data_IF_031332032233
#
_entry.id   IF_031332032233
#
_cell.length_a   1.000
_cell.length_b   1.000
_cell.length_c   1.000
_cell.angle_alpha   90.00
_cell.angle_beta   90.00
_cell.angle_gamma   90.00
#
_symmetry.space_group_name_H-M   'P 1'
#
loop_
_entity.id
_entity.type
_entity.pdbx_description
1 polymer ?
#
# COMPACT_ATOMS: atom_id res chain seq x y z
N UNK A 1 -7.74 11.72 -10.17
CA UNK A 1 -7.83 11.23 -9.12
C UNK A 1 -6.94 11.40 -8.58
N UNK A 2 -6.47 11.34 -7.11
CA UNK A 2 -4.92 11.50 -6.53
C UNK A 2 -4.44 10.29 -6.52
N UNK A 3 -3.32 9.91 -6.95
CA UNK A 3 -2.21 8.75 -6.50
C UNK A 3 -1.69 9.07 -5.40
N UNK A 4 -1.20 7.68 -4.27
CA UNK A 4 -0.34 8.14 -3.04
C UNK A 4 -0.21 6.81 -2.74
N UNK A 5 1.12 6.68 -2.54
CA UNK A 5 1.65 5.81 -2.50
C UNK A 5 1.99 5.76 -0.26
N UNK A 6 1.58 4.40 0.18
CA UNK A 6 1.30 3.90 0.95
C UNK A 6 2.48 2.64 1.11
N UNK A 7 3.75 2.93 2.10
CA UNK A 7 4.72 1.45 2.12
C UNK A 7 5.34 1.38 3.07
N UNK A 8 5.17 -0.13 3.67
CA UNK A 8 6.43 -0.31 4.75
C UNK A 8 7.73 -0.67 4.47
N UNK A 9 8.36 0.48 5.15
CA UNK A 9 10.06 0.66 4.98
C UNK A 9 10.65 -0.14 5.86
N UNK A 10 10.34 -1.45 6.30
CA UNK A 10 11.03 -1.96 7.37
C UNK A 10 12.37 -2.38 7.49
N UNK A 11 12.86 -1.97 5.93
CA UNK A 11 14.90 -2.03 5.70
C UNK A 11 15.05 -0.66 6.52
N UNK A 12 14.50 0.12 7.00
CA UNK A 12 14.87 1.38 7.90
C UNK A 12 14.93 0.78 9.61
N UNK A 13 13.73 -0.28 10.16
CA UNK A 13 13.81 -0.80 11.30
C UNK A 13 14.80 -1.27 11.94
N UNK A 14 15.46 -2.51 10.30
CA UNK A 14 16.77 -3.33 10.64
C UNK A 14 17.80 -2.81 10.28
N UNK A 15 17.99 -1.46 10.21
CA UNK A 15 19.03 -0.94 10.07
C UNK A 15 19.58 -1.41 8.54
N UNK A 16 19.26 -1.42 7.49
CA UNK A 16 19.87 -1.87 6.32
C UNK A 16 20.07 -0.31 5.30
N UNK A 17 18.80 0.34 5.72
CA UNK A 17 18.77 1.91 5.20
C UNK A 17 18.54 2.76 5.68
N UNK A 18 18.78 4.16 5.78
CA UNK A 18 18.05 5.44 6.45
C UNK A 18 16.65 5.95 6.08
N UNK A 19 16.27 6.75 6.82
CA UNK A 19 15.08 7.33 6.29
C UNK A 19 15.43 8.56 4.85
N UNK A 20 16.52 8.92 5.13
CA UNK A 20 16.80 9.75 4.09
C UNK A 20 16.93 9.14 2.98
N UNK A 21 17.50 7.86 3.35
CA UNK A 21 17.41 7.48 1.63
C UNK A 21 16.16 6.82 0.68
N UNK A 22 15.16 6.36 1.84
CA UNK A 22 13.76 6.63 1.62
C UNK A 22 12.99 7.60 0.42
N UNK A 23 13.50 8.60 1.68
CA UNK A 23 13.33 10.24 0.85
C UNK A 23 13.44 10.33 -0.36
N UNK A 24 15.16 10.17 -0.58
CA UNK A 24 15.89 10.53 -1.70
C UNK A 24 15.02 9.36 -2.85
N UNK A 25 15.17 7.82 -3.04
CA UNK A 25 14.47 6.68 -3.68
C UNK A 25 13.16 8.21 -3.92
N UNK A 26 11.85 8.47 -2.88
CA UNK A 26 10.42 8.62 -3.22
C UNK A 26 11.02 9.94 -4.03
N UNK A 27 11.84 11.04 -4.22
CA UNK A 27 12.49 11.87 -5.15
C UNK A 27 12.81 11.53 -5.96
N UNK A 28 13.82 10.31 -6.49
CA UNK A 28 14.06 9.55 -7.55
C UNK A 28 12.91 9.60 -8.95
N UNK A 29 11.74 8.71 -8.04
CA UNK A 29 10.32 8.18 -8.13
C UNK A 29 9.93 9.53 -9.08
N UNK A 30 9.30 10.25 -8.43
CA UNK A 30 8.36 11.35 -8.09
C UNK A 30 9.14 12.09 -9.79
N UNK A 31 10.43 12.03 -9.75
CA UNK A 31 11.34 13.06 -10.78
C UNK A 31 11.40 11.95 -12.13
N UNK A 32 11.36 10.75 -12.05
CA UNK A 32 11.31 10.09 -13.04
C UNK A 32 9.44 9.98 -13.52
N UNK A 33 8.61 10.21 -12.52
CA UNK A 33 7.07 9.80 -13.08
C UNK A 33 7.05 11.83 -13.91
N UNK A 34 7.32 12.72 -13.46
CA UNK A 34 7.37 14.30 -13.97
C UNK A 34 8.18 14.28 -14.99
N UNK A 35 8.78 13.64 -15.59
CA UNK A 35 9.28 13.60 -16.98
C UNK A 35 8.72 13.00 -17.85
N UNK A 36 7.47 12.12 -17.46
CA UNK A 36 6.63 11.18 -18.30
C UNK A 36 5.47 11.87 -17.96
N UNK A 37 4.91 13.07 -17.43
CA UNK A 37 3.66 13.71 -17.21
C UNK A 37 3.29 12.96 -16.50
N UNK A 38 3.65 12.62 -15.35
CA UNK A 38 2.91 12.29 -14.36
C UNK A 38 3.15 12.69 -12.98
N UNK A 39 2.60 12.23 -11.87
CA UNK A 39 3.29 12.71 -10.67
C UNK A 39 2.70 11.71 -9.67
N UNK A 40 2.92 11.45 -8.64
CA UNK A 40 2.52 11.29 -7.27
C UNK A 40 1.86 12.16 -5.94
N UNK A 41 0.64 12.07 -5.77
CA UNK A 41 0.23 13.21 -4.75
C UNK A 41 0.90 13.54 -3.22
N UNK A 42 1.25 12.56 -2.98
CA UNK A 42 1.99 12.27 -1.87
C UNK A 42 2.74 10.75 -1.51
N UNK A 43 3.50 10.51 -0.58
CA UNK A 43 4.26 9.50 -0.63
C UNK A 43 4.13 9.45 1.00
N UNK A 44 3.89 8.15 1.82
CA UNK A 44 3.94 7.38 3.13
C UNK A 44 4.44 6.68 3.60
N UNK A 45 5.15 6.36 4.55
CA UNK A 45 5.71 5.31 4.72
C UNK A 45 5.99 4.88 6.12
N UNK A 46 6.02 3.85 6.53
CA UNK A 46 6.52 3.18 8.08
C UNK A 46 7.54 2.49 7.99
N UNK A 47 8.49 3.92 8.70
CA UNK A 47 9.81 2.42 9.15
C UNK A 47 10.06 1.81 10.27
N UNK A 48 8.96 1.08 10.87
CA UNK A 48 8.78 0.57 12.17
C UNK A 48 8.95 -1.12 11.83
N UNK A 49 9.12 -1.54 13.00
CA UNK A 49 9.14 -3.17 13.21
C UNK A 49 8.59 -3.27 14.55
N UNK A 50 7.84 -4.55 14.54
CA UNK A 50 7.51 -4.61 15.90
C UNK A 50 8.24 -5.69 17.11
N UNK A 51 9.02 -6.63 16.14
CA UNK A 51 9.93 -7.60 16.31
C UNK A 51 11.81 -7.45 16.73
N UNK A 52 11.53 -7.27 15.02
CA UNK A 52 12.66 -7.10 14.46
C UNK A 52 13.48 -5.55 14.31
N UNK A 53 12.79 -4.81 14.33
CA UNK A 53 13.88 -3.31 14.78
C UNK A 53 14.47 -3.03 15.49
N UNK A 54 15.44 -1.97 15.55
CA UNK A 54 16.69 -1.40 16.54
C UNK A 54 16.30 0.05 16.82
N UNK A 55 16.85 0.08 17.91
CA UNK A 55 16.14 1.22 18.43
C UNK A 55 14.78 1.99 18.68
N UNK A 56 15.22 3.27 18.49
CA UNK A 56 13.65 3.99 18.19
C UNK A 56 12.16 3.13 17.01
N UNK A 57 13.02 2.35 16.33
CA UNK A 57 12.09 2.10 15.53
C UNK A 57 12.10 -0.12 15.73
N UNK A 58 12.25 -0.26 16.99
CA UNK A 58 11.58 -1.65 17.21
C UNK A 58 10.21 -0.89 18.23
N UNK A 59 9.19 -0.88 17.93
CA UNK A 59 7.98 -0.39 17.70
C UNK A 59 6.74 -0.90 17.16
N UNK A 60 5.64 -1.55 18.33
CA UNK A 60 4.39 -1.55 17.39
C UNK A 60 3.86 0.22 17.38
N UNK A 61 3.26 0.57 15.73
CA UNK A 61 2.78 1.54 15.28
C UNK A 61 1.38 1.17 14.51
N UNK A 62 0.62 2.32 14.44
CA UNK A 62 -0.07 2.57 13.50
C UNK A 62 -0.60 2.71 12.29
N UNK A 63 0.99 3.15 11.79
CA UNK A 63 1.43 3.40 10.41
C UNK A 63 1.77 1.79 10.01
N UNK A 64 2.40 1.04 10.29
CA UNK A 64 2.64 -0.50 9.63
C UNK A 64 1.25 -1.28 8.65
N UNK A 65 1.40 -1.26 8.18
CA UNK A 65 0.18 -2.28 7.04
C UNK A 65 0.60 -3.89 8.19
N UNK A 66 -0.41 -4.07 8.46
CA UNK A 66 -2.33 -4.12 7.91
C UNK A 66 -2.73 -3.17 8.96
N UNK A 67 -2.21 -2.57 9.90
CA UNK A 67 -2.84 -1.12 10.41
C UNK A 67 -2.98 -0.04 9.36
N UNK A 68 -3.81 0.79 9.10
CA UNK A 68 -4.17 1.43 8.47
C UNK A 68 -3.64 3.27 8.76
N UNK A 69 -2.86 3.36 9.39
CA UNK A 69 -2.55 4.51 10.16
C UNK A 69 -2.20 5.16 8.86
N UNK A 70 -1.50 5.17 7.90
CA UNK A 70 -0.87 5.70 6.77
C UNK A 70 -1.90 6.55 5.92
N UNK A 71 -3.14 5.37 6.13
CA UNK A 71 -4.34 6.11 4.52
C UNK A 71 -4.84 7.13 5.57
N UNK A 72 -5.27 6.35 6.83
CA UNK A 72 -6.40 7.67 7.59
C UNK A 72 -5.70 9.05 7.29
N UNK A 73 -4.36 8.81 7.84
CA UNK A 73 -3.10 10.29 7.31
C UNK A 73 -3.22 10.74 6.34
N UNK A 74 -3.39 10.10 5.19
CA UNK A 74 -3.78 10.64 3.74
C UNK A 74 -4.69 11.22 3.54
N UNK A 75 -5.79 10.58 4.45
CA UNK A 75 -7.31 10.97 4.23
C UNK A 75 -7.57 12.52 4.59
N UNK A 76 -6.88 12.84 5.75
CA UNK A 76 -6.67 13.96 6.90
C UNK A 76 -6.31 14.82 6.33
N UNK A 77 -4.83 14.37 5.68
CA UNK A 77 -4.24 15.42 5.44
C UNK A 77 -4.13 16.35 3.57
N UNK A 78 -5.42 15.07 3.07
CA UNK A 78 -5.32 15.74 1.71
C UNK A 78 -6.88 15.65 1.31
N UNK A 79 -7.87 15.39 2.01
CA UNK A 79 -9.07 15.51 1.90
C UNK A 79 -9.67 14.65 1.02
N UNK A 80 -9.03 12.80 1.26
CA UNK A 80 -9.81 12.01 0.63
C UNK A 80 -10.57 10.95 1.23
N UNK A 81 -11.68 11.20 0.70
CA UNK A 81 -13.25 9.41 1.06
C UNK A 81 -12.23 8.52 0.71
N UNK A 82 -12.07 7.92 1.94
CA UNK A 82 -11.55 6.44 2.07
C UNK A 82 -12.74 5.40 1.35
N UNK A 83 -13.73 5.59 1.74
CA UNK A 83 -15.05 4.52 1.32
C UNK A 83 -14.70 4.50 0.11
N UNK A 84 -14.37 5.32 -1.13
CA UNK A 84 -14.37 5.35 -2.40
C UNK A 84 -13.52 5.74 -3.19
N UNK A 85 -12.16 5.19 -2.13
CA UNK A 85 -10.99 4.93 -2.57
C UNK A 85 -10.47 3.08 -3.11
N UNK A 86 -9.14 3.32 -3.63
CA UNK A 86 -9.23 1.99 -3.96
C UNK A 86 -7.26 1.82 -3.57
N UNK A 87 -7.04 0.88 -2.77
CA UNK A 87 -5.52 0.74 -2.36
C UNK A 87 -5.36 -1.01 -3.50
N UNK A 88 -4.10 -0.44 -4.28
CA UNK A 88 -3.64 -1.72 -4.73
C UNK A 88 -2.15 -1.68 -4.43
N UNK A 89 -1.92 -3.47 -3.96
CA UNK A 89 -0.94 -3.66 -3.50
C UNK A 89 -0.80 -5.79 -3.81
N UNK A 90 0.72 -5.57 -2.96
CA UNK A 90 0.45 -7.16 -3.74
C UNK A 90 0.87 -8.00 -2.59
N UNK A 91 0.62 -7.87 -1.26
CA UNK A 91 0.88 -8.55 -0.04
C UNK A 91 -0.87 -8.25 0.41
N UNK A 92 -1.75 -9.43 1.16
CA UNK A 92 -2.70 -9.91 1.77
C UNK A 92 -3.02 -8.37 2.86
N UNK A 93 -1.53 -8.10 3.57
CA UNK A 93 -1.37 -7.02 5.11
C UNK A 93 -2.14 -5.50 3.76
N UNK A 94 -1.68 -5.75 2.56
CA UNK A 94 -2.53 -4.47 1.95
C UNK A 94 -3.69 -4.37 1.84
N UNK A 95 -4.49 -5.89 1.66
CA UNK A 95 -5.72 -5.86 1.56
C UNK A 95 -6.50 -5.86 2.85
N UNK A 96 -5.93 -5.88 4.07
CA UNK A 96 -6.37 -5.96 5.30
C UNK A 96 -6.63 -4.68 5.57
N UNK A 97 -5.14 -3.63 5.67
CA UNK A 97 -5.32 -2.32 5.29
C UNK A 97 -6.26 -1.49 5.02
N UNK A 98 -6.79 -1.79 3.45
CA UNK A 98 -8.11 -0.81 3.27
C UNK A 98 -9.48 -1.81 3.53
N UNK A 99 -9.48 -2.96 3.87
CA UNK A 99 -10.76 -3.28 4.90
C UNK A 99 -10.83 -2.46 6.18
N UNK A 100 -10.10 -2.18 6.96
CA UNK A 100 -9.79 -1.22 7.69
C UNK A 100 -10.58 0.09 7.66
N UNK A 101 -10.54 0.84 6.52
CA UNK A 101 -10.91 2.34 5.96
C UNK A 101 -11.89 1.90 5.16
N UNK A 102 -12.57 0.82 4.72
CA UNK A 102 -13.82 0.43 3.79
C UNK A 102 -13.20 0.94 2.11
N UNK A 103 -12.00 1.08 2.11
CA UNK A 103 -11.30 0.94 0.69
C UNK A 103 -11.40 -0.26 0.31
N UNK A 104 -11.51 -0.57 -1.42
CA UNK A 104 -12.01 -1.36 -2.49
C UNK A 104 -10.14 -1.46 -2.22
N UNK A 105 -10.36 -3.39 -1.70
CA UNK A 105 -8.15 -3.45 -1.58
C UNK A 105 -8.44 -4.39 -3.28
N UNK A 106 -7.08 -4.28 -4.39
CA UNK A 106 -6.75 -4.75 -5.31
C UNK A 106 -5.77 -5.33 -4.72
N UNK A 107 -5.38 -6.56 -4.82
CA UNK A 107 -4.54 -7.44 -5.24
C UNK A 107 -3.68 -7.54 -6.91
N UNK A 108 -2.49 -7.77 -7.05
CA UNK A 108 -1.79 -7.40 -7.92
C UNK A 108 -1.03 -8.84 -8.00
N UNK A 109 -0.79 -9.10 -9.15
CA UNK A 109 -0.02 -10.92 -9.03
C UNK A 109 1.79 -10.16 -9.34
N UNK A 110 1.83 -9.23 -9.70
CA UNK A 110 3.26 -8.95 -9.31
C UNK A 110 4.18 -9.09 -8.44
N UNK A 111 5.25 -8.60 -8.11
CA UNK A 111 5.67 -8.54 -6.88
C UNK A 111 5.88 -9.88 -6.46
N UNK A 112 5.24 -9.99 -4.86
CA UNK A 112 5.32 -11.20 -3.71
C UNK A 112 3.57 -11.60 -4.27
N UNK A 113 2.98 -11.31 -5.32
CA UNK A 113 0.98 -11.38 -5.64
C UNK A 113 0.66 -12.53 -5.27
N UNK A 114 1.37 -13.24 -6.58
CA UNK A 114 1.03 -14.93 -6.79
C UNK A 114 1.80 -15.83 -5.15
N UNK A 115 2.86 -15.54 -4.88
CA UNK A 115 2.74 -16.05 -3.14
C UNK A 115 1.81 -15.61 -2.28
N UNK A 116 1.32 -14.60 -2.62
CA UNK A 116 0.25 -14.13 -1.47
C UNK A 116 -0.87 -14.86 -1.73
N UNK A 117 -1.23 -14.85 -3.19
CA UNK A 117 -2.53 -16.10 -3.26
C UNK A 117 -2.13 -17.84 -2.70
N UNK A 118 -1.28 -18.13 -3.57
CA UNK A 118 -1.22 -19.22 -3.02
C UNK A 118 -0.75 -19.64 -0.99
N UNK A 119 -0.30 -18.67 -0.69
CA UNK A 119 -0.20 -19.38 0.70
C UNK A 119 -1.32 -18.55 2.15
N UNK A 120 -1.98 -17.20 1.32
CA UNK A 120 -2.49 -16.48 2.05
C UNK A 120 -4.68 -16.79 1.71
N UNK A 121 -4.41 -16.56 0.71
CA UNK A 121 -6.14 -16.71 -0.21
C UNK A 121 -6.64 -17.65 -0.42
N UNK A 122 -5.84 -18.97 -0.61
CA UNK A 122 -6.21 -20.09 -1.53
C UNK A 122 -6.54 -21.34 -0.50
N UNK A 123 -5.46 -21.31 0.64
CA UNK A 123 -5.78 -22.44 2.19
C UNK A 123 -7.27 -22.41 2.68
N UNK A 124 -7.61 -23.32 3.40
CA UNK A 124 -9.48 -23.16 3.48
C UNK A 124 -9.09 -22.05 5.08
N UNK A 125 -8.49 -22.02 5.94
CA UNK A 125 -7.78 -21.07 7.03
C UNK A 125 -7.65 -19.53 6.30
N UNK A 126 -8.07 -19.49 5.15
CA UNK A 126 -7.93 -17.64 5.10
C UNK A 126 -8.79 -17.51 5.42
N UNK A 127 -9.14 -16.31 5.98
CA UNK A 127 -9.38 -15.08 6.92
C UNK A 127 -10.48 -14.50 6.09
N UNK A 128 -11.99 -14.17 5.96
CA UNK A 128 -12.73 -13.68 5.38
C UNK A 128 -12.70 -12.59 4.59
N UNK A 129 -11.17 -12.09 5.37
CA UNK A 129 -10.18 -10.43 4.35
C UNK A 129 -10.43 -11.23 2.76
N UNK A 130 -10.98 -10.32 1.51
CA UNK A 130 -10.59 -10.99 0.19
C UNK A 130 -10.56 -9.52 -0.44
N UNK A 131 -9.19 -9.74 -1.46
CA UNK A 131 -9.62 -8.62 -2.32
C UNK A 131 -10.72 -8.46 -2.92
N UNK A 132 -11.03 -7.49 -3.49
CA UNK A 132 -12.14 -6.73 -4.71
C UNK A 132 -11.76 -7.02 -6.34
N UNK A 133 -10.68 -7.40 -6.16
CA UNK A 133 -10.24 -8.03 -7.91
C UNK A 133 -8.80 -8.18 -7.46
N UNK A 134 -8.29 -9.37 -8.17
CA UNK A 134 -6.84 -9.71 -8.19
C UNK A 134 -6.29 -9.64 -9.99
N UNK A 135 -6.24 -8.33 -9.98
CA UNK A 135 -4.65 -8.02 -11.36
C UNK A 135 -3.73 -8.59 -11.65
N UNK A 136 -3.76 -8.82 -13.04
CA UNK A 136 -2.04 -9.66 -13.65
C UNK A 136 -1.13 -8.11 -12.95
N UNK A 137 -1.38 -6.65 -13.25
CA UNK A 137 -0.40 -6.16 -12.90
C UNK A 137 -0.88 -4.94 -12.62
N UNK A 138 -0.42 -3.87 -12.05
CA UNK A 138 -0.77 -2.09 -12.04
C UNK A 138 -1.57 -1.80 -13.20
N UNK A 139 -1.74 -1.71 -14.66
CA UNK A 139 -1.91 -1.06 -15.18
C UNK A 139 -3.65 -2.35 -15.47
N UNK A 140 -3.79 -3.48 -15.52
CA UNK A 140 -4.84 -3.95 -14.64
C UNK A 140 -5.50 -3.66 -14.03
N UNK A 141 -4.74 -3.25 -12.61
CA UNK A 141 -5.51 -2.73 -11.11
C UNK A 141 -6.35 -1.91 -11.68
N UNK A 142 -5.72 -0.21 -12.89
CA UNK A 142 -6.09 0.51 -12.96
C UNK A 142 -7.06 0.62 -14.13
N UNK A 143 -6.94 0.01 -15.07
CA UNK A 143 -8.62 -0.54 -15.91
C UNK A 143 -9.61 -0.75 -15.18
N UNK A 144 -9.60 -2.08 -14.60
CA UNK A 144 -10.53 -2.40 -13.56
C UNK A 144 -11.09 -0.88 -12.68
N UNK A 145 -10.49 -0.22 -12.13
CA UNK A 145 -10.81 1.19 -10.83
C UNK A 145 -11.34 1.80 -12.26
N UNK A 146 -10.59 2.12 -13.41
CA UNK A 146 -11.94 3.10 -14.02
C UNK A 146 -13.72 2.81 -14.50
N UNK A 147 -13.14 1.15 -14.63
CA UNK A 147 -14.95 0.37 -14.92
C UNK A 147 -15.77 0.35 -13.94
N UNK A 148 -15.08 0.27 -12.29
CA UNK A 148 -15.55 -0.13 -11.61
C UNK A 148 -16.50 1.59 -10.83
N UNK A 149 -15.28 2.52 -11.37
CA UNK A 149 -16.05 3.80 -10.96
C UNK A 149 -16.96 4.51 -11.78
N UNK A 150 -17.45 3.83 -13.13
CA UNK A 150 -18.53 4.06 -13.32
C UNK A 150 -19.65 3.46 -13.14
N UNK A 151 -19.71 2.54 -12.54
CA UNK A 151 -20.88 1.79 -12.12
C UNK A 151 -21.65 2.26 -10.80
N UNK A 152 -20.93 3.41 -10.50
CA UNK A 152 -21.26 3.70 -9.01
C UNK A 152 -21.64 5.32 -9.17
#
# INVERSE_FOLDING_TARGET
MKAVVVTNQSGVARGYFTEEFVRTVHACIQKTLIEKGAFIDAFYYCPHHQTEGIGVYLQYCTCRKPEAGMLIRASAEMDIDLARSYTVGDMLKDIQAAGKIRAKGVLVKTGYGVNTIEKELLPESAGIIRPHYIAEDILDAVKWIMEDRLRV
#
